data_IF_414922222042
#
_entry.id   IF_414922222042
#
_cell.length_a   1.000
_cell.length_b   1.000
_cell.length_c   1.000
_cell.angle_alpha   90.00
_cell.angle_beta   90.00
_cell.angle_gamma   90.00
#
_symmetry.space_group_name_H-M   'P 1'
#
loop_
_entity.id
_entity.type
_entity.pdbx_description
1 polymer ?
#
# COMPACT_ATOMS: atom_id res chain seq x y z
N UNK A 1 3.14 -14.02 -16.40
CA UNK A 1 3.89 -14.55 -17.44
C UNK A 1 4.20 -16.23 -17.06
N UNK A 2 4.22 -16.41 -16.03
CA UNK A 2 4.16 -18.19 -15.45
C UNK A 2 3.27 -18.93 -16.31
N UNK A 3 1.68 -18.49 -16.08
CA UNK A 3 0.62 -18.90 -16.89
C UNK A 3 0.36 -19.81 -18.26
N UNK A 4 1.60 -19.06 -19.24
CA UNK A 4 2.17 -19.56 -20.06
C UNK A 4 3.17 -20.46 -20.72
N UNK A 5 3.68 -20.57 -19.59
CA UNK A 5 5.10 -21.36 -19.53
C UNK A 5 4.76 -22.90 -18.99
N UNK A 6 3.54 -22.64 -17.93
CA UNK A 6 3.03 -24.17 -17.59
C UNK A 6 2.32 -24.75 -18.51
N UNK A 7 1.95 -24.02 -19.45
CA UNK A 7 1.25 -24.89 -21.12
C UNK A 7 2.17 -25.24 -21.79
N UNK A 8 3.23 -24.94 -21.67
CA UNK A 8 3.65 -25.57 -22.93
C UNK A 8 4.68 -26.38 -22.60
N UNK A 9 4.98 -26.93 -21.69
CA UNK A 9 5.30 -28.49 -21.26
C UNK A 9 6.88 -28.37 -21.25
N UNK A 10 7.41 -26.59 -21.11
CA UNK A 10 8.73 -26.44 -21.31
C UNK A 10 9.40 -26.32 -19.62
N UNK A 11 9.92 -27.43 -18.81
CA UNK A 11 10.41 -27.62 -18.12
C UNK A 11 11.24 -26.88 -17.93
N UNK A 12 11.45 -25.43 -17.52
CA UNK A 12 12.81 -24.26 -17.02
C UNK A 12 12.79 -24.86 -15.95
N UNK A 13 14.25 -25.41 -15.14
CA UNK A 13 14.80 -25.64 -14.09
C UNK A 13 14.19 -24.59 -13.40
N UNK A 14 13.80 -24.33 -11.79
CA UNK A 14 13.44 -23.53 -11.07
C UNK A 14 14.83 -23.05 -10.84
N UNK A 15 15.52 -22.15 -11.93
CA UNK A 15 16.67 -21.11 -11.39
C UNK A 15 16.59 -19.81 -12.02
N UNK A 16 16.10 -18.77 -10.78
CA UNK A 16 16.46 -17.57 -10.88
C UNK A 16 17.50 -16.79 -10.40
N UNK A 17 18.23 -16.31 -11.38
CA UNK A 17 19.38 -15.49 -10.39
C UNK A 17 19.51 -15.11 -9.81
N UNK A 18 20.54 -15.46 -8.37
CA UNK A 18 20.96 -14.54 -7.69
C UNK A 18 20.80 -12.98 -7.62
N UNK A 19 20.78 -12.34 -6.97
CA UNK A 19 21.21 -10.34 -7.23
C UNK A 19 22.75 -10.40 -7.40
N UNK A 20 23.68 -11.48 -6.15
CA UNK A 20 24.80 -10.91 -6.05
C UNK A 20 25.50 -11.48 -7.09
N UNK A 21 24.96 -12.75 -7.95
CA UNK A 21 25.70 -12.95 -9.17
C UNK A 21 25.42 -12.52 -10.50
N UNK A 22 24.46 -11.56 -10.20
CA UNK A 22 23.98 -10.79 -11.54
C UNK A 22 24.29 -9.35 -11.84
N UNK A 23 25.05 -8.65 -10.49
CA UNK A 23 26.07 -7.73 -11.12
C UNK A 23 27.15 -7.51 -11.64
N UNK A 24 26.84 -7.16 -13.06
CA UNK A 24 27.29 -7.44 -14.15
C UNK A 24 28.54 -6.92 -13.90
N UNK A 25 29.83 -6.72 -15.03
CA UNK A 25 30.91 -6.20 -15.59
C UNK A 25 30.66 -4.25 -15.93
N UNK A 26 31.39 -3.89 -15.07
CA UNK A 26 31.66 -1.72 -14.54
C UNK A 26 31.48 -1.32 -16.09
N UNK A 27 31.65 -2.01 -17.38
CA UNK A 27 31.20 -1.51 -18.45
C UNK A 27 29.38 -0.61 -18.50
N UNK A 28 29.70 -0.23 -19.60
CA UNK A 28 28.28 0.84 -20.18
C UNK A 28 26.89 -0.57 -20.08
N UNK A 29 26.31 -0.76 -19.09
CA UNK A 29 25.36 -0.96 -18.88
C UNK A 29 24.55 -1.27 -20.21
N UNK A 30 24.24 -2.45 -21.32
CA UNK A 30 23.08 -2.18 -22.26
C UNK A 30 22.74 -3.51 -22.18
N UNK A 31 20.87 -3.41 -21.99
CA UNK A 31 19.97 -4.22 -21.85
C UNK A 31 20.15 -5.55 -22.63
N UNK A 32 21.00 -5.44 -24.20
CA UNK A 32 21.69 -6.27 -24.85
C UNK A 32 23.08 -6.76 -24.22
N UNK A 33 23.98 -6.56 -23.35
CA UNK A 33 25.16 -6.97 -22.91
C UNK A 33 24.39 -8.00 -21.62
N UNK A 34 23.35 -7.09 -21.15
CA UNK A 34 22.89 -7.57 -19.75
C UNK A 34 22.27 -9.23 -20.47
N UNK A 35 21.83 -9.02 -21.03
CA UNK A 35 20.78 -10.43 -21.80
C UNK A 35 21.96 -11.24 -22.18
N UNK A 36 22.86 -11.43 -22.77
CA UNK A 36 24.10 -12.01 -23.36
C UNK A 36 25.21 -12.61 -22.18
N UNK A 37 25.42 -12.13 -21.34
CA UNK A 37 26.26 -12.01 -20.35
C UNK A 37 24.50 -13.15 -19.04
N UNK A 38 23.74 -12.66 -19.14
CA UNK A 38 22.74 -13.88 -18.38
C UNK A 38 22.86 -15.16 -18.88
N UNK A 39 22.77 -15.17 -20.51
CA UNK A 39 22.49 -16.38 -20.80
C UNK A 39 23.73 -17.49 -21.19
N UNK A 40 25.15 -16.78 -21.29
CA UNK A 40 26.22 -17.34 -20.83
C UNK A 40 26.25 -17.70 -19.47
N UNK A 41 26.02 -17.03 -18.82
CA UNK A 41 26.21 -17.82 -17.15
C UNK A 41 25.45 -18.97 -17.12
N UNK A 42 24.06 -18.65 -17.71
CA UNK A 42 23.16 -19.71 -16.92
C UNK A 42 23.46 -20.96 -18.28
N UNK A 43 23.99 -21.13 -19.47
CA UNK A 43 24.07 -21.86 -20.41
C UNK A 43 25.89 -22.62 -19.60
N UNK A 44 26.24 -22.18 -18.89
CA UNK A 44 27.28 -22.47 -18.24
C UNK A 44 27.27 -23.10 -16.61
N UNK A 45 25.64 -23.31 -16.14
CA UNK A 45 25.75 -23.48 -15.21
C UNK A 45 25.79 -22.54 -13.97
N UNK A 46 26.13 -21.66 -13.97
CA UNK A 46 27.07 -20.81 -13.00
C UNK A 46 26.23 -19.87 -12.08
N UNK A 47 24.47 -20.34 -12.70
CA UNK A 47 23.29 -19.67 -11.49
C UNK A 47 22.98 -20.46 -10.49
N UNK A 48 23.56 -19.54 -9.50
CA UNK A 48 22.89 -20.44 -8.47
C UNK A 48 21.19 -20.33 -8.52
N UNK A 49 20.34 -21.50 -7.88
CA UNK A 49 19.20 -21.55 -8.23
C UNK A 49 18.37 -20.61 -6.63
N UNK A 50 17.64 -19.72 -6.76
CA UNK A 50 17.15 -18.95 -5.70
C UNK A 50 15.70 -19.63 -5.74
N UNK A 51 15.54 -19.44 -3.87
CA UNK A 51 14.56 -20.20 -3.55
C UNK A 51 13.53 -19.66 -4.47
N UNK A 52 12.04 -20.63 -5.05
CA UNK A 52 10.49 -20.19 -5.16
C UNK A 52 9.43 -20.67 -4.20
N UNK A 53 8.89 -19.20 -3.57
CA UNK A 53 8.09 -20.15 -2.83
C UNK A 53 7.02 -21.33 -3.46
N UNK A 54 6.10 -21.92 -2.88
CA UNK A 54 4.90 -22.70 -3.22
C UNK A 54 3.80 -22.01 -3.77
N UNK A 55 3.25 -22.29 -5.25
CA UNK A 55 2.09 -21.01 -5.64
C UNK A 55 1.38 -20.84 -4.63
N UNK A 56 0.71 -21.52 -3.14
CA UNK A 56 0.17 -20.72 -2.56
C UNK A 56 0.39 -19.35 -1.63
N UNK A 57 1.50 -19.79 -1.56
CA UNK A 57 2.68 -18.69 -0.79
C UNK A 57 2.62 -17.67 -2.02
N UNK A 58 2.96 -17.58 -2.97
CA UNK A 58 3.20 -16.63 -4.19
C UNK A 58 1.59 -15.57 -4.42
N UNK A 59 0.17 -16.66 -4.66
CA UNK A 59 -0.72 -16.23 -4.93
C UNK A 59 -1.07 -15.11 -3.06
N UNK A 60 -0.51 -15.46 -2.10
CA UNK A 60 -0.98 -14.51 -1.06
C UNK A 60 -0.40 -13.58 -0.75
N UNK A 61 1.10 -13.64 -1.48
CA UNK A 61 2.18 -12.36 -1.81
C UNK A 61 2.18 -11.16 -2.11
N UNK A 62 0.86 -11.77 -3.70
CA UNK A 62 0.15 -10.76 -4.86
C UNK A 62 -0.74 -10.04 -4.48
N UNK A 63 -1.39 -10.82 -3.29
CA UNK A 63 -2.52 -10.08 -2.94
C UNK A 63 -2.12 -9.18 -1.94
N UNK A 64 -1.23 -9.82 -0.72
CA UNK A 64 -0.59 -9.06 0.19
C UNK A 64 -0.03 -7.77 -0.72
N UNK A 65 1.26 -7.70 -1.55
CA UNK A 65 1.46 -6.42 -2.46
C UNK A 65 0.30 -5.27 -2.91
N UNK A 66 -0.42 -5.98 -3.41
CA UNK A 66 -1.81 -4.92 -4.08
C UNK A 66 -2.64 -4.71 -2.92
N UNK A 67 -2.75 -5.17 -1.76
CA UNK A 67 -3.44 -4.60 -0.35
C UNK A 67 -2.33 -3.34 -0.43
N UNK A 68 -0.80 -3.31 -0.20
CA UNK A 68 -0.39 -2.29 -0.31
C UNK A 68 -0.30 -1.28 -1.20
N UNK A 69 -0.48 -1.44 -2.48
CA UNK A 69 -0.57 -0.61 -3.73
C UNK A 69 -1.78 0.73 -3.16
N UNK A 70 -3.09 -0.26 -2.88
CA UNK A 70 -3.98 0.08 -2.73
C UNK A 70 -4.14 0.91 -1.45
N UNK A 71 -3.29 1.05 -0.43
CA UNK A 71 -2.99 1.73 0.37
C UNK A 71 -2.25 2.79 0.12
N UNK A 72 -1.37 2.51 -0.78
CA UNK A 72 -0.43 3.81 -1.58
C UNK A 72 -1.05 5.34 -2.23
N UNK A 73 -2.15 4.06 -2.92
CA UNK A 73 -3.47 4.95 -3.70
C UNK A 73 -4.19 5.84 -3.16
N UNK A 74 -5.04 5.43 -1.69
CA UNK A 74 -5.52 6.36 -0.72
C UNK A 74 -4.65 7.34 0.05
N UNK A 75 -3.37 6.63 0.25
CA UNK A 75 -2.54 8.35 0.78
C UNK A 75 -2.02 9.07 -0.16
N UNK A 76 -2.14 8.63 -1.68
CA UNK A 76 -1.98 9.72 -2.87
C UNK A 76 -3.43 10.80 -2.73
N UNK A 77 -4.55 9.93 -2.41
CA UNK A 77 -5.89 10.80 -2.61
C UNK A 77 -5.71 11.50 -1.65
N UNK A 78 -5.33 11.11 -0.44
CA UNK A 78 -5.35 12.03 0.61
C UNK A 78 -4.75 13.61 0.47
N UNK A 79 -3.42 13.00 0.18
CA UNK A 79 -2.28 14.49 0.04
C UNK A 79 -3.46 15.20 -1.40
N UNK A 80 -3.73 14.72 -2.35
CA UNK A 80 -4.64 15.49 -3.12
C UNK A 80 -5.61 16.64 -2.40
N UNK A 81 -6.54 15.80 -1.74
CA UNK A 81 -7.51 16.49 -1.11
C UNK A 81 -6.56 17.81 -0.09
N UNK A 82 -5.87 17.53 0.51
CA UNK A 82 -4.91 18.26 1.49
C UNK A 82 -4.51 19.49 0.59
N UNK A 83 -4.07 19.34 -0.55
CA UNK A 83 -3.71 20.06 -1.33
C UNK A 83 -4.59 21.16 -2.31
N UNK A 84 -5.69 20.46 -2.24
CA UNK A 84 -7.05 21.48 -3.08
C UNK A 84 -7.57 22.57 -1.45
N UNK A 85 -7.85 21.43 -0.21
CA UNK A 85 -8.01 22.76 0.80
C UNK A 85 -6.54 23.95 1.03
N UNK A 86 -5.50 23.34 0.90
CA UNK A 86 -4.35 24.17 1.23
C UNK A 86 -4.70 25.65 -0.32
N UNK A 87 -4.75 24.83 -1.10
CA UNK A 87 -4.72 26.07 -2.40
C UNK A 87 -5.76 27.23 -1.77
N UNK A 88 -7.15 26.45 -1.81
CA UNK A 88 -8.10 27.28 -0.87
C UNK A 88 -8.28 28.16 0.50
N UNK A 89 -6.61 27.87 0.75
CA UNK A 89 -6.44 28.73 2.42
C UNK A 89 -6.95 28.35 3.54
N UNK A 90 -7.27 26.93 3.23
CA UNK A 90 -8.05 26.53 4.24
C UNK A 90 -6.73 25.51 5.22
N UNK A 91 -6.33 25.66 6.50
CA UNK A 91 -5.51 24.89 7.22
C UNK A 91 -5.78 23.70 7.99
N UNK A 92 -6.45 22.70 7.79
CA UNK A 92 -6.89 21.87 8.82
C UNK A 92 -5.71 21.07 9.31
N UNK A 93 -5.14 20.98 8.49
CA UNK A 93 -3.42 20.59 9.37
C UNK A 93 -2.87 21.14 10.03
N UNK A 94 -3.19 22.48 10.48
CA UNK A 94 -2.57 23.37 11.83
C UNK A 94 -3.50 23.00 12.79
N UNK A 95 -4.14 22.53 12.66
CA UNK A 95 -5.49 21.98 14.20
C UNK A 95 -6.04 20.79 14.26
N UNK A 96 -5.73 19.60 13.26
CA UNK A 96 -6.72 18.71 13.32
C UNK A 96 -4.97 18.31 12.91
N UNK A 97 -4.95 16.60 13.48
CA UNK A 97 -3.53 15.59 13.62
C UNK A 97 -4.43 14.57 12.30
N UNK A 98 -5.76 14.27 12.27
CA UNK A 98 -6.09 13.61 11.31
C UNK A 98 -7.23 14.85 10.02
N UNK A 99 -7.00 15.01 9.45
CA UNK A 99 -7.71 16.14 8.34
C UNK A 99 -9.13 15.10 7.54
N UNK A 100 -8.78 14.20 7.59
CA UNK A 100 -9.71 13.14 7.21
C UNK A 100 -10.46 12.70 8.46
N UNK A 101 -10.49 12.57 9.90
CA UNK A 101 -10.93 12.32 10.71
C UNK A 101 -12.33 13.36 10.98
N UNK A 102 -13.49 12.21 11.73
CA UNK A 102 -15.02 13.01 11.38
C UNK A 102 -15.47 14.39 11.67
N UNK A 103 -14.28 15.06 12.67
CA UNK A 103 -14.45 16.68 12.48
C UNK A 103 -13.76 17.16 11.39
N UNK A 104 -13.00 16.76 10.82
CA UNK A 104 -12.56 17.69 9.80
C UNK A 104 -13.18 17.68 8.59
N UNK A 105 -13.80 16.33 8.16
CA UNK A 105 -14.32 15.50 7.48
C UNK A 105 -15.95 16.45 7.48
N UNK A 106 -16.26 16.69 8.83
CA UNK A 106 -17.49 17.63 8.90
C UNK A 106 -17.26 18.66 8.22
N UNK A 107 -16.30 19.30 8.38
CA UNK A 107 -16.12 20.96 8.45
C UNK A 107 -15.74 20.87 7.07
N UNK A 108 -14.84 20.47 6.14
CA UNK A 108 -14.56 19.92 5.07
C UNK A 108 -16.11 19.79 4.09
N UNK A 109 -17.32 19.02 4.14
CA UNK A 109 -18.73 18.22 4.11
C UNK A 109 -19.23 20.30 4.20
N UNK A 110 -19.37 20.78 5.05
CA UNK A 110 -19.76 21.94 5.16
C UNK A 110 -19.45 23.26 3.96
N UNK A 111 -18.29 23.49 4.11
CA UNK A 111 -17.88 24.15 3.00
C UNK A 111 -17.66 23.62 1.86
N UNK A 112 -17.83 22.20 1.35
CA UNK A 112 -18.41 21.93 0.15
C UNK A 112 -20.03 22.24 -0.45
N UNK A 113 -20.37 22.93 0.51
CA UNK A 113 -22.29 22.72 0.61
C UNK A 113 -22.48 24.22 0.51
N UNK A 114 -21.44 25.15 1.26
CA UNK A 114 -21.44 26.10 1.07
C UNK A 114 -20.49 27.10 1.88
N UNK A 115 -19.19 28.16 0.20
CA UNK A 115 -18.65 29.09 0.50
C UNK A 115 -19.01 30.26 1.58
N UNK A 116 -20.25 30.38 1.98
CA UNK A 116 -20.08 31.54 3.17
C UNK A 116 -19.47 30.79 4.80
N UNK A 117 -19.49 31.96 5.70
CA UNK A 117 -18.86 31.82 6.67
C UNK A 117 -19.92 31.49 7.71
N UNK A 118 -19.28 30.30 8.16
CA UNK A 118 -19.59 29.74 9.39
C UNK A 118 -19.25 29.30 10.34
N UNK A 119 -20.38 29.21 11.62
CA UNK A 119 -19.19 28.97 13.10
C UNK A 119 -18.63 27.22 12.88
N UNK A 120 -17.96 27.21 13.58
CA UNK A 120 -17.20 25.91 13.56
C UNK A 120 -17.81 24.72 15.13
N UNK A 121 -18.12 25.59 15.94
CA UNK A 121 -18.68 24.98 16.78
C UNK A 121 -19.50 24.07 17.32
N UNK A 122 -20.31 23.79 16.02
CA UNK A 122 -21.29 22.66 15.88
C UNK A 122 -20.62 21.41 15.51
N UNK A 123 -19.67 21.37 15.06
CA UNK A 123 -19.14 20.23 14.27
C UNK A 123 -17.62 19.94 15.20
N UNK A 124 -17.53 20.31 16.71
CA UNK A 124 -16.10 20.17 17.40
C UNK A 124 -16.79 18.92 18.14
N UNK A 125 -15.75 17.90 18.49
CA UNK A 125 -16.00 17.09 19.84
C UNK A 125 -15.73 17.58 20.77
N UNK A 126 -16.03 17.25 22.21
CA UNK A 126 -15.58 17.50 22.97
C UNK A 126 -14.15 17.06 23.35
N UNK A 127 -13.25 16.34 22.61
CA UNK A 127 -12.25 15.92 22.82
C UNK A 127 -10.74 16.82 22.04
N UNK A 128 -11.54 17.48 21.43
CA UNK A 128 -10.49 18.86 20.29
C UNK A 128 -10.19 19.43 21.75
N UNK A 129 -8.72 19.52 21.88
CA UNK A 129 -8.05 20.79 22.89
C UNK A 129 -7.43 21.85 21.80
N UNK A 130 -7.79 22.19 20.75
CA UNK A 130 -7.54 22.93 20.10
C UNK A 130 -8.53 24.27 20.38
N UNK A 131 -8.10 25.58 20.65
CA UNK A 131 -9.19 26.46 20.62
C UNK A 131 -9.92 26.51 19.27
N UNK A 132 -11.37 27.08 20.00
CA UNK A 132 -11.92 27.40 18.70
C UNK A 132 -11.78 28.75 17.63
N UNK A 133 -11.12 29.51 18.29
CA UNK A 133 -10.80 30.76 17.71
C UNK A 133 -9.86 30.38 16.36
N UNK A 134 -8.70 29.57 16.62
CA UNK A 134 -7.82 28.40 15.83
C UNK A 134 -8.07 28.08 14.96
N UNK A 135 -9.38 27.11 15.53
CA UNK A 135 -10.04 26.23 14.50
C UNK A 135 -10.56 27.38 13.12
N UNK A 136 -11.69 28.23 13.88
CA UNK A 136 -12.33 29.15 13.03
C UNK A 136 -10.92 29.88 12.39
N UNK A 137 -10.19 30.04 12.50
CA UNK A 137 -9.02 31.16 11.56
C UNK A 137 -8.74 29.85 10.38
N UNK A 138 -8.77 29.20 11.01
CA UNK A 138 -7.91 27.71 10.23
C UNK A 138 -8.91 27.40 8.82
N UNK A 139 -10.17 28.01 8.99
CA UNK A 139 -11.32 27.81 8.04
C UNK A 139 -11.61 28.90 7.24
N UNK A 140 -10.85 30.23 7.46
CA UNK A 140 -11.46 31.51 6.57
C UNK A 140 -10.74 31.17 5.43
N UNK A 141 -11.05 30.69 4.64
CA UNK A 141 -10.42 30.17 3.33
C UNK A 141 -11.76 30.51 2.48
N UNK A 142 -11.25 30.42 0.98
CA UNK A 142 -12.45 30.47 -0.05
C UNK A 142 -12.40 29.44 -0.70
N UNK A 143 -13.30 28.35 -1.04
CA UNK A 143 -12.78 26.86 -1.78
C UNK A 143 -14.06 27.22 -3.27
N UNK A 144 -13.32 27.29 -4.25
CA UNK A 144 -13.88 28.34 -5.48
C UNK A 144 -14.88 26.72 -6.05
N UNK A 145 -15.33 27.02 -7.18
CA UNK A 145 -16.15 25.97 -7.62
C UNK A 145 -15.61 24.66 -8.21
N UNK A 146 -14.30 25.14 -8.61
CA UNK A 146 -13.82 24.22 -9.70
C UNK A 146 -12.87 22.98 -8.27
N UNK A 147 -12.40 23.69 -7.09
CA UNK A 147 -11.61 23.33 -6.32
C UNK A 147 -12.43 22.06 -5.52
N UNK A 148 -13.76 22.74 -5.07
CA UNK A 148 -15.08 21.74 -4.65
C UNK A 148 -15.16 20.83 -5.28
N UNK A 149 -15.42 20.91 -6.86
CA UNK A 149 -15.60 19.91 -7.77
C UNK A 149 -14.99 18.53 -7.58
N UNK A 150 -13.67 19.11 -7.99
CA UNK A 150 -12.07 18.44 -7.92
C UNK A 150 -12.18 17.32 -6.45
N UNK A 151 -12.62 18.04 -5.02
CA UNK A 151 -12.41 17.82 -3.74
C UNK A 151 -13.82 16.15 -3.80
N UNK A 152 -14.63 16.80 -4.43
CA UNK A 152 -16.18 15.76 -4.24
C UNK A 152 -15.09 14.59 -5.10
N UNK A 153 -14.87 14.49 -6.62
CA UNK A 153 -14.26 13.86 -7.20
C UNK A 153 -12.87 12.90 -6.44
N UNK A 154 -11.97 13.19 -5.76
CA UNK A 154 -11.21 12.76 -4.82
C UNK A 154 -11.66 12.01 -3.70
N UNK A 155 -12.81 12.78 -3.06
CA UNK A 155 -13.37 11.80 -1.67
C UNK A 155 -14.27 10.75 -2.86
N UNK A 156 -15.25 10.71 -3.92
CA UNK A 156 -15.84 9.31 -4.32
C UNK A 156 -14.79 8.66 -4.68
N UNK A 157 -13.60 8.75 -5.16
CA UNK A 157 -11.97 7.96 -5.42
C UNK A 157 -11.88 7.23 -4.52
N UNK A 158 -11.54 7.81 -3.22
CA UNK A 158 -11.25 7.16 -1.67
C UNK A 158 -12.29 6.21 -1.51
N UNK A 159 -13.78 6.45 -1.37
CA UNK A 159 -14.57 5.55 -1.16
C UNK A 159 -14.35 4.75 -1.75
N UNK A 160 -14.22 4.56 -3.55
CA UNK A 160 -14.04 3.20 -4.00
C UNK A 160 -12.86 2.61 -3.72
N UNK A 161 -11.86 2.91 -3.29
CA UNK A 161 -10.57 2.52 -3.18
C UNK A 161 -10.49 1.63 -1.80
N UNK A 162 -11.35 2.48 -0.76
CA UNK A 162 -11.81 1.76 0.34
C UNK A 162 -12.76 -0.04 0.39
N UNK A 163 -13.58 0.48 -0.73
CA UNK A 163 -14.58 -0.66 -1.07
C UNK A 163 -13.26 -1.78 -1.79
N UNK A 164 -12.83 -1.48 -2.73
CA UNK A 164 -11.68 -2.13 -3.77
C UNK A 164 -10.99 -2.52 -2.05
N UNK A 165 -10.70 -2.45 -1.27
CA UNK A 165 -9.61 -2.41 -0.50
C UNK A 165 -10.15 -3.96 0.73
N UNK A 166 -11.58 -3.47 1.00
CA UNK A 166 -12.55 -4.15 1.76
C UNK A 166 -12.86 -5.86 1.35
N UNK A 167 -12.96 -5.82 -0.36
CA UNK A 167 -13.44 -6.87 -1.08
C UNK A 167 -12.09 -7.89 -1.00
N UNK A 168 -10.77 -6.38 -1.26
CA UNK A 168 -9.49 -8.02 -1.37
C UNK A 168 -8.69 -8.27 0.22
N UNK A 169 -9.45 -7.56 1.56
CA UNK A 169 -9.03 -7.94 2.62
C UNK A 169 -9.98 -9.32 2.99
N UNK A 170 -10.98 -9.29 2.50
CA UNK A 170 -12.06 -10.79 2.62
C UNK A 170 -11.44 -11.82 1.80
N UNK A 171 -10.44 -11.81 0.25
CA UNK A 171 -10.11 -12.83 -0.60
C UNK A 171 -9.02 -13.11 0.33
N UNK A 172 -7.68 -12.08 1.08
CA UNK A 172 -6.55 -12.28 1.80
C UNK A 172 -7.14 -13.52 3.17
N UNK A 173 -7.74 -13.19 3.87
CA UNK A 173 -8.47 -13.47 4.89
C UNK A 173 -8.99 -14.90 4.46
N UNK A 174 -9.19 -15.38 3.41
CA UNK A 174 -9.84 -16.34 2.94
C UNK A 174 -8.76 -17.92 2.43
N UNK A 175 -7.84 -16.86 1.68
CA UNK A 175 -6.69 -17.15 1.04
C UNK A 175 -5.36 -17.87 2.14
N UNK A 176 -5.21 -16.69 3.40
CA UNK A 176 -4.61 -17.01 4.19
C UNK A 176 -4.74 -18.48 5.27
N UNK A 177 -6.21 -18.70 5.07
CA UNK A 177 -6.86 -19.80 6.21
C UNK A 177 -6.10 -20.99 6.24
N UNK A 178 -5.52 -21.17 4.95
CA UNK A 178 -4.64 -22.77 4.98
C UNK A 178 -3.39 -22.81 5.40
N UNK A 179 -2.79 -21.60 6.49
CA UNK A 179 -1.93 -21.04 6.63
C UNK A 179 -2.33 -20.93 8.21
N UNK A 180 -3.51 -21.09 8.90
CA UNK A 180 -3.90 -20.19 10.02
C UNK A 180 -2.65 -21.13 11.37
N UNK A 181 -2.28 -21.94 11.00
CA UNK A 181 -1.74 -22.75 12.38
C UNK A 181 -0.41 -22.06 12.42
N UNK A 182 0.19 -21.16 11.38
CA UNK A 182 1.50 -21.07 11.33
C UNK A 182 1.13 -19.13 11.37
N UNK A 183 0.23 -18.68 11.28
CA UNK A 183 -0.38 -17.25 11.41
C UNK A 183 -0.96 -17.01 13.17
N UNK A 184 -1.38 -17.80 13.98
CA UNK A 184 -1.28 -17.93 15.20
C UNK A 184 0.26 -18.03 16.13
N UNK A 185 0.76 -18.89 15.29
CA UNK A 185 2.29 -19.28 15.93
C UNK A 185 3.23 -17.44 15.95
N UNK A 186 3.16 -17.37 14.69
CA UNK A 186 3.12 -15.53 14.36
C UNK A 186 2.75 -14.71 14.81
N UNK A 187 1.11 -14.47 15.29
CA UNK A 187 0.57 -14.17 16.17
C UNK A 187 1.26 -13.66 17.68
N UNK A 188 1.82 -14.70 17.80
CA UNK A 188 2.16 -14.71 19.70
C UNK A 188 3.36 -13.91 20.00
N UNK A 189 3.98 -12.93 19.06
CA UNK A 189 5.10 -12.38 18.92
C UNK A 189 3.84 -11.28 19.22
N UNK A 190 4.26 -10.20 20.43
CA UNK A 190 3.30 -8.94 21.05
C UNK A 190 3.60 -7.97 19.70
N UNK A 191 2.67 -7.46 19.46
CA UNK A 191 2.61 -6.38 18.52
C UNK A 191 2.39 -6.89 16.97
N UNK A 192 1.96 -8.21 16.86
CA UNK A 192 1.61 -8.71 15.26
C UNK A 192 0.31 -9.16 15.30
N UNK A 193 -0.37 -8.08 14.20
CA UNK A 193 -1.42 -8.53 14.01
C UNK A 193 -1.71 -9.42 12.83
N UNK A 194 -3.15 -9.89 12.86
CA UNK A 194 -3.09 -10.45 11.53
C UNK A 194 -3.00 -10.26 10.46
N UNK A 195 -2.75 -9.27 9.80
CA UNK A 195 -2.45 -8.76 8.63
C UNK A 195 -0.67 -8.11 8.16
N UNK A 196 -0.17 -8.01 9.83
CA UNK A 196 1.24 -8.25 9.35
C UNK A 196 1.51 -9.87 10.03
N UNK A 197 1.07 -10.92 10.51
CA UNK A 197 1.47 -11.92 10.63
C UNK A 197 1.28 -12.36 8.52
N UNK A 198 -0.14 -12.10 8.56
CA UNK A 198 -0.59 -12.34 7.19
C UNK A 198 1.05 -12.44 5.66
N UNK A 199 1.68 -10.86 6.13
CA UNK A 199 2.49 -10.13 5.49
C UNK A 199 3.90 -10.86 5.43
N UNK A 200 4.28 -11.71 6.70
CA UNK A 200 5.31 -11.79 6.93
C UNK A 200 5.25 -13.61 6.36
N UNK A 201 4.43 -14.30 6.52
CA UNK A 201 4.25 -15.58 5.76
C UNK A 201 4.31 -15.41 4.05
N UNK A 202 3.49 -14.34 3.83
CA UNK A 202 3.85 -14.21 2.64
C UNK A 202 5.24 -14.08 1.91
N UNK A 203 5.75 -13.11 2.37
CA UNK A 203 7.16 -13.08 2.15
C UNK A 203 8.50 -14.17 1.93
N UNK A 204 7.76 -14.62 3.24
CA UNK A 204 9.61 -16.12 3.49
C UNK A 204 8.79 -17.26 3.75
N UNK A 205 7.25 -17.51 3.46
CA UNK A 205 6.56 -18.67 3.19
C UNK A 205 6.26 -19.48 4.46
N UNK A 206 6.26 -20.67 4.66
CA UNK A 206 6.10 -21.42 5.76
C UNK A 206 7.33 -22.83 6.14
N UNK A 207 8.22 -22.93 5.49
CA UNK A 207 9.42 -23.75 5.08
C UNK A 207 10.45 -23.12 5.90
N UNK A 208 10.57 -23.38 6.99
CA UNK A 208 11.82 -22.61 7.79
C UNK A 208 13.17 -23.20 7.84
N UNK A 209 13.03 -24.31 6.48
CA UNK A 209 14.02 -25.36 6.43
C UNK A 209 15.89 -24.10 5.23
N UNK A 210 14.29 -23.26 4.91
CA UNK A 210 15.13 -22.25 3.93
C UNK A 210 16.30 -21.40 4.16
N UNK A 211 16.14 -21.00 5.91
CA UNK A 211 16.62 -20.62 6.56
C UNK A 211 17.44 -21.20 7.28
N UNK A 212 18.80 -22.20 7.56
CA UNK A 212 18.86 -22.89 8.19
C UNK A 212 19.71 -22.33 9.28
N UNK A 213 20.33 -21.16 9.21
CA UNK A 213 20.80 -20.39 10.46
C UNK A 213 19.88 -18.77 10.93
N UNK A 214 20.54 -18.59 12.14
CA UNK A 214 19.64 -16.60 11.86
C UNK A 214 20.70 -15.57 11.86
N UNK A 215 21.71 -16.14 11.19
CA UNK A 215 22.97 -15.37 10.73
C UNK A 215 22.37 -14.90 9.09
#
# INVERSE_FOLDING_TARGET
MDSYLQRTGIFLPDRTCSPEICEGDPGKKTDEKDAKWIADIFKHDLVAGSFIPPADIRQLRDLMRYRWKLTNCTVGEKNRAQNCLTVSNIKLDDVFSDVFGKTASAITDRLLKSNKPFDVTPYLSRRIKTPVEKIQAAVDGEVCAEQAEKLRIIRSHMNSLDLCKANLESLILSTAQKFLPQLELVMTVPGIQSYSAIGIISEIGVDMSVFPTSK
#
